data_IF_827334621058
#
_entry.id   IF_827334621058
#
_cell.length_a   1.000
_cell.length_b   1.000
_cell.length_c   1.000
_cell.angle_alpha   90.00
_cell.angle_beta   90.00
_cell.angle_gamma   90.00
#
_symmetry.space_group_name_H-M   'P 1'
#
loop_
_entity.id
_entity.type
_entity.pdbx_description
1 polymer ?
#
# COMPACT_ATOMS: atom_id res chain seq x y z
N UNK A 1 -7.15 -10.66 -17.91
CA UNK A 1 -6.58 -10.08 -16.49
C UNK A 1 -6.23 -8.70 -16.91
N UNK A 2 -6.42 -7.79 -15.57
CA UNK A 2 -6.50 -6.48 -15.98
C UNK A 2 -4.50 -6.43 -15.57
N UNK A 3 -4.17 -5.45 -16.95
CA UNK A 3 -2.66 -5.53 -16.92
C UNK A 3 -1.99 -4.76 -15.72
N UNK A 4 -1.53 -5.19 -14.88
CA UNK A 4 -0.98 -4.27 -13.63
C UNK A 4 0.42 -3.93 -14.75
N UNK A 5 1.02 -2.78 -14.52
CA UNK A 5 1.96 -1.87 -15.14
C UNK A 5 3.26 -2.00 -13.73
N UNK A 6 4.28 -2.21 -13.70
CA UNK A 6 5.02 -1.53 -13.09
C UNK A 6 5.79 0.26 -13.22
N UNK A 7 5.52 0.89 -12.69
CA UNK A 7 5.79 2.08 -13.60
C UNK A 7 6.34 3.38 -12.08
N UNK A 8 7.40 4.35 -12.01
CA UNK A 8 7.21 5.46 -11.37
C UNK A 8 6.12 6.04 -11.12
N UNK A 9 5.92 6.47 -9.98
CA UNK A 9 5.03 7.57 -9.62
C UNK A 9 4.94 8.62 -10.36
N UNK A 10 3.63 9.58 -10.56
CA UNK A 10 3.62 10.84 -10.87
C UNK A 10 4.84 11.80 -10.41
N UNK A 11 5.42 12.83 -10.84
CA UNK A 11 6.72 13.51 -10.39
C UNK A 11 5.39 14.76 -9.80
N UNK A 12 4.50 14.90 -10.09
CA UNK A 12 3.28 15.70 -9.26
C UNK A 12 2.91 15.18 -7.59
N UNK A 13 2.95 14.23 -7.52
CA UNK A 13 3.15 13.52 -6.31
C UNK A 13 3.50 14.35 -5.21
N UNK A 14 2.83 14.61 -3.62
CA UNK A 14 3.13 15.21 -2.84
C UNK A 14 4.36 13.97 -2.25
N UNK A 15 4.40 12.76 -2.25
CA UNK A 15 5.36 11.54 -1.81
C UNK A 15 7.06 11.68 -2.24
N UNK A 16 6.94 12.47 -3.03
CA UNK A 16 8.92 13.15 -3.65
C UNK A 16 9.28 13.85 -2.33
N UNK A 17 8.31 14.53 -2.02
CA UNK A 17 9.06 15.90 -0.61
C UNK A 17 9.51 14.87 0.28
N UNK A 18 9.09 13.67 0.42
CA UNK A 18 9.57 13.07 1.81
C UNK A 18 11.09 11.99 1.09
N UNK A 19 10.96 11.70 -0.15
CA UNK A 19 12.00 10.93 -0.65
C UNK A 19 13.25 11.11 -0.38
N UNK A 20 13.79 10.29 0.28
CA UNK A 20 15.68 10.87 0.34
C UNK A 20 16.32 9.91 -0.23
N UNK A 21 17.99 10.19 -0.84
CA UNK A 21 18.55 8.99 -1.38
C UNK A 21 18.95 7.95 -0.35
N UNK A 22 18.44 7.06 -1.15
CA UNK A 22 18.88 5.57 -0.40
C UNK A 22 17.78 5.04 0.04
N UNK A 23 16.35 5.82 -0.26
CA UNK A 23 15.18 5.61 0.48
C UNK A 23 14.82 3.79 -0.30
N UNK A 24 13.74 3.08 -0.43
CA UNK A 24 13.06 2.21 -0.95
C UNK A 24 11.58 2.86 -1.71
N UNK A 25 11.49 3.12 -3.22
CA UNK A 25 10.67 3.26 -3.59
C UNK A 25 10.10 2.51 -4.91
N UNK A 26 8.77 1.87 -4.44
CA UNK A 26 8.02 0.82 -5.74
C UNK A 26 7.07 1.90 -6.57
N UNK A 27 6.63 1.43 -7.50
CA UNK A 27 5.36 1.94 -8.09
C UNK A 27 4.25 0.73 -8.77
N UNK A 28 3.08 1.17 -9.24
CA UNK A 28 2.67 0.06 -9.60
C UNK A 28 1.59 1.22 -10.25
N UNK A 29 0.84 1.16 -11.78
CA UNK A 29 -0.33 1.83 -12.65
C UNK A 29 -1.09 0.39 -12.79
N UNK A 30 -2.57 0.85 -12.80
CA UNK A 30 -3.87 -0.09 -13.35
C UNK A 30 -4.71 1.11 -14.02
N UNK A 31 -5.57 0.46 -14.84
CA UNK A 31 -6.30 1.36 -15.47
C UNK A 31 -7.65 1.60 -14.59
N UNK A 32 -7.92 2.46 -13.69
CA UNK A 32 -9.42 2.80 -13.41
C UNK A 32 -10.06 3.87 -13.07
N UNK A 33 -11.52 4.11 -13.40
CA UNK A 33 -12.32 5.21 -12.84
C UNK A 33 -12.11 5.62 -11.31
N UNK A 34 -12.13 5.32 -10.76
CA UNK A 34 -12.20 5.29 -9.37
C UNK A 34 -11.51 6.28 -8.80
N UNK A 35 -12.20 7.05 -7.57
CA UNK A 35 -11.42 7.94 -6.93
C UNK A 35 -10.02 7.39 -6.07
N UNK A 36 -8.86 8.27 -5.64
CA UNK A 36 -8.01 7.84 -4.71
C UNK A 36 -8.25 7.28 -3.50
N UNK A 37 -9.32 8.11 -2.84
CA UNK A 37 -9.36 7.11 -1.38
C UNK A 37 -10.63 6.30 -2.10
N UNK A 38 -10.94 5.98 -2.75
CA UNK A 38 -12.22 4.50 -2.79
C UNK A 38 -10.96 3.47 -3.39
N UNK A 39 -10.08 3.71 -4.26
CA UNK A 39 -8.99 3.02 -4.84
C UNK A 39 -8.10 2.36 -3.64
N UNK A 40 -8.11 3.28 -2.70
CA UNK A 40 -7.14 3.11 -1.60
C UNK A 40 -7.69 2.01 -0.46
N UNK A 41 -9.06 2.51 0.06
CA UNK A 41 -10.42 1.60 0.44
C UNK A 41 -10.17 0.10 -0.11
N UNK A 42 -10.60 0.55 -1.46
CA UNK A 42 -10.46 -0.90 -2.18
C UNK A 42 -9.13 -1.63 -2.10
N UNK A 43 -7.92 -1.39 -2.38
CA UNK A 43 -6.58 -2.01 -2.69
C UNK A 43 -5.85 -2.34 -1.40
N UNK A 44 -6.57 -1.68 -0.03
CA UNK A 44 -6.26 -1.67 1.19
C UNK A 44 -7.06 -2.39 2.19
N UNK A 45 -8.07 -2.75 1.56
CA UNK A 45 -9.44 -4.43 2.38
C UNK A 45 -8.35 -5.41 2.62
N UNK A 46 -7.81 -5.33 3.51
CA UNK A 46 -6.59 -6.25 4.01
C UNK A 46 -7.23 -7.61 4.01
N UNK A 47 -6.10 -8.46 2.73
CA UNK A 47 -6.49 -9.83 2.98
C UNK A 47 -5.95 -10.56 3.85
N UNK A 48 -7.08 -11.18 4.72
CA UNK A 48 -6.66 -12.35 5.83
C UNK A 48 -4.82 -12.66 5.83
N UNK A 49 -4.07 -12.83 4.44
CA UNK A 49 -3.07 -13.67 4.40
C UNK A 49 -2.66 -12.13 5.11
N UNK A 50 -2.52 -10.92 4.59
CA UNK A 50 -1.56 -10.21 5.44
C UNK A 50 -1.34 -9.75 6.70
N UNK A 51 -2.34 -9.72 7.24
CA UNK A 51 -1.94 -9.94 8.86
C UNK A 51 -1.16 -10.86 9.54
N UNK A 52 -1.87 -12.52 8.52
CA UNK A 52 -0.67 -13.58 9.00
C UNK A 52 0.49 -13.02 8.66
N UNK A 53 0.87 -12.50 7.21
CA UNK A 53 2.24 -11.93 7.33
C UNK A 53 2.87 -10.90 8.30
N UNK A 54 2.13 -10.16 8.79
CA UNK A 54 2.94 -9.03 9.76
C UNK A 54 2.86 -9.77 11.30
N UNK A 55 1.87 -11.46 11.17
CA UNK A 55 2.42 -11.74 12.83
C UNK A 55 3.59 -12.97 12.65
N UNK A 56 3.47 -13.28 11.54
CA UNK A 56 4.48 -14.15 11.03
C UNK A 56 6.17 -13.41 11.17
N UNK A 57 6.15 -12.00 10.90
CA UNK A 57 7.11 -11.06 11.00
C UNK A 57 7.36 -11.03 12.43
N UNK A 58 6.24 -10.32 13.06
CA UNK A 58 6.28 -10.02 14.54
C UNK A 58 6.89 -11.18 15.20
N UNK A 59 6.88 -12.62 14.44
CA UNK A 59 7.37 -13.75 15.26
C UNK A 59 8.73 -14.02 15.07
N UNK A 60 9.66 -13.44 13.66
CA UNK A 60 10.45 -13.55 13.47
C UNK A 60 11.50 -12.54 14.17
N UNK A 61 10.89 -11.51 14.22
CA UNK A 61 12.03 -10.47 14.85
C UNK A 61 11.43 -10.45 16.75
N UNK A 62 10.95 -11.16 17.68
CA UNK A 62 10.81 -11.10 18.15
C UNK A 62 12.08 -11.52 18.97
N UNK A 63 12.74 -12.46 18.53
CA UNK A 63 14.15 -12.22 18.92
C UNK A 63 15.03 -11.18 19.26
N UNK A 64 15.12 -10.66 18.34
CA UNK A 64 15.98 -8.76 18.30
C UNK A 64 15.53 -7.97 19.26
N UNK A 65 14.33 -8.42 20.05
CA UNK A 65 14.26 -6.84 21.08
C UNK A 65 13.76 -6.23 20.87
N UNK A 66 12.59 -5.99 19.59
CA UNK A 66 11.98 -5.07 19.35
C UNK A 66 10.75 -5.21 20.05
N UNK A 67 10.40 -4.06 21.27
CA UNK A 67 9.43 -4.11 21.60
C UNK A 67 8.21 -3.56 20.54
N UNK A 68 6.82 -4.46 19.86
CA UNK A 68 6.33 -4.12 19.25
C UNK A 68 5.12 -3.74 20.01
N UNK A 69 4.55 -2.47 19.97
CA UNK A 69 3.28 -2.18 20.75
C UNK A 69 2.61 -2.25 19.04
N UNK A 70 2.09 -3.44 19.16
CA UNK A 70 1.18 -3.83 18.22
C UNK A 70 -0.31 -3.73 19.66
N UNK A 71 -0.33 -2.20 19.91
CA UNK A 71 -1.70 -1.74 19.99
C UNK A 71 -2.79 -2.11 18.64
N UNK A 72 -3.57 -3.23 19.24
CA UNK A 72 -5.01 -4.15 18.25
C UNK A 72 -6.24 -2.91 18.98
N UNK A 73 -5.77 -1.46 18.48
CA UNK A 73 -6.84 -1.12 18.04
C UNK A 73 -8.00 -1.13 17.11
N UNK A 74 -8.95 -1.84 17.00
CA UNK A 74 -9.95 -1.84 15.93
C UNK A 74 -10.52 -0.11 15.92
N UNK A 75 -10.21 -0.02 14.86
CA UNK A 75 -11.35 0.76 13.81
C UNK A 75 -10.61 0.87 12.45
N UNK A 76 -11.29 0.25 11.13
CA UNK A 76 -10.97 0.44 9.91
C UNK A 76 -10.12 0.94 9.47
N UNK A 77 -8.79 1.17 10.04
CA UNK A 77 -7.65 1.33 8.81
C UNK A 77 -6.18 1.31 9.51
N UNK A 78 -5.97 -0.11 8.86
CA UNK A 78 -4.45 -0.38 9.34
C UNK A 78 -3.36 0.89 9.58
N UNK A 79 -3.50 1.59 8.82
CA UNK A 79 -2.52 2.37 8.65
C UNK A 79 -3.42 4.26 8.03
N UNK A 80 -2.83 5.10 9.19
CA UNK A 80 -3.50 6.58 9.09
C UNK A 80 -3.37 7.34 8.27
N UNK A 81 -4.11 7.96 7.70
CA UNK A 81 -3.90 8.86 6.13
C UNK A 81 -3.12 10.09 7.20
N UNK A 82 -1.74 10.39 6.35
CA UNK A 82 -1.09 11.58 6.52
C UNK A 82 -1.07 12.67 5.76
N UNK A 83 -1.64 12.37 4.68
CA UNK A 83 -2.34 13.53 3.79
C UNK A 83 -3.36 13.10 2.63
N UNK A 84 -4.05 13.58 2.07
CA UNK A 84 -5.37 13.37 1.34
C UNK A 84 -5.94 14.72 0.57
N UNK A 85 -6.27 14.83 -0.69
CA UNK A 85 -6.42 15.42 -1.10
C UNK A 85 -7.59 14.95 -2.79
N UNK A 86 -8.10 15.87 -3.46
CA UNK A 86 -8.93 15.33 -4.65
C UNK A 86 -8.08 13.86 -5.73
N UNK A 87 -6.89 14.20 -5.75
CA UNK A 87 -6.43 13.04 -6.61
C UNK A 87 -5.27 12.11 -6.32
N UNK A 88 -4.98 12.54 -5.15
CA UNK A 88 -4.13 11.77 -3.95
C UNK A 88 -4.54 11.46 -2.47
N UNK A 89 -4.09 10.35 -2.12
CA UNK A 89 -3.98 10.03 -0.61
C UNK A 89 -3.25 9.21 -0.41
N UNK A 90 -2.05 9.46 0.90
CA UNK A 90 -1.31 9.22 1.13
C UNK A 90 -1.46 8.43 2.43
N UNK A 91 -1.27 7.29 3.14
CA UNK A 91 -1.55 6.78 4.34
C UNK A 91 -0.04 5.86 4.73
N UNK A 92 0.12 5.77 5.90
CA UNK A 92 1.44 5.37 6.69
C UNK A 92 1.62 5.56 8.05
N UNK A 93 2.58 4.99 8.29
CA UNK A 93 3.07 5.05 10.05
C UNK A 93 4.91 4.74 10.00
N UNK A 94 4.86 5.66 10.88
CA UNK A 94 6.69 5.84 10.94
C UNK A 94 6.94 4.68 12.58
N UNK A 95 7.88 3.96 12.37
CA UNK A 95 8.29 2.86 13.37
C UNK A 95 9.70 3.34 13.18
N UNK A 96 10.19 2.51 14.79
CA UNK A 96 11.73 3.03 15.13
C UNK A 96 12.63 2.25 14.60
N UNK A 97 12.61 1.68 13.22
CA UNK A 97 13.15 0.74 12.47
C UNK A 97 13.07 1.34 10.70
N UNK A 98 12.07 1.46 10.49
CA UNK A 98 11.41 2.60 9.37
C UNK A 98 10.10 2.92 8.64
N UNK A 99 10.15 4.28 8.61
CA UNK A 99 8.95 4.51 8.42
C UNK A 99 8.46 4.55 6.94
N UNK A 100 6.87 4.23 6.41
CA UNK A 100 6.40 3.58 5.55
C UNK A 100 4.83 4.49 5.46
N UNK A 101 4.96 4.97 3.96
CA UNK A 101 3.97 5.33 3.11
C UNK A 101 3.53 4.80 1.94
N UNK A 102 2.21 4.27 1.82
CA UNK A 102 1.49 3.75 0.82
C UNK A 102 0.89 5.21 -0.30
N UNK A 103 1.27 5.97 -1.69
CA UNK A 103 0.54 6.79 -2.05
C UNK A 103 -0.62 5.64 -3.24
N UNK A 104 -1.82 6.65 -2.83
CA UNK A 104 -3.07 6.22 -3.86
C UNK A 104 -3.28 7.86 -4.95
N UNK A 105 -2.79 7.90 -6.13
CA UNK A 105 -2.88 8.72 -7.14
C UNK A 105 -3.50 8.74 -8.21
N UNK A 106 -5.03 8.93 -8.26
CA UNK A 106 -5.61 9.13 -9.61
C UNK A 106 -5.25 10.37 -10.66
N UNK A 107 -4.30 9.28 -11.93
CA UNK A 107 -4.29 10.57 -12.74
C UNK A 107 -4.72 10.02 -14.38
N UNK A 108 -5.66 10.44 -15.30
CA UNK A 108 -6.34 10.35 -16.11
C UNK A 108 -6.77 9.42 -16.55
N UNK A 109 -7.63 8.59 -15.49
CA UNK A 109 -8.38 7.58 -15.63
C UNK A 109 -7.50 6.41 -15.21
N UNK A 110 -6.42 6.60 -14.89
CA UNK A 110 -5.31 5.33 -14.32
C UNK A 110 -5.34 5.65 -12.63
N UNK A 111 -5.09 4.45 -11.92
CA UNK A 111 -4.85 4.56 -10.36
C UNK A 111 -3.22 4.10 -10.61
N UNK A 112 -2.57 5.03 -10.00
CA UNK A 112 -0.98 4.97 -9.11
C UNK A 112 -0.72 4.89 -7.86
N UNK A 113 -0.38 3.55 -7.84
CA UNK A 113 0.36 2.99 -6.35
C UNK A 113 1.73 2.98 -6.44
N UNK A 114 2.07 3.65 -4.88
CA UNK A 114 3.51 3.76 -4.83
C UNK A 114 3.55 3.21 -3.08
N UNK A 115 4.88 2.69 -2.86
CA UNK A 115 4.84 2.47 -1.32
C UNK A 115 6.43 2.93 -1.42
N UNK A 116 6.32 3.61 -0.42
CA UNK A 116 7.98 4.43 -0.07
C UNK A 116 8.30 4.25 1.26
N UNK A 117 9.59 3.37 1.47
CA UNK A 117 10.29 3.20 2.91
C UNK A 117 11.54 3.60 2.79
N UNK A 118 11.58 4.23 4.13
CA UNK A 118 12.66 5.07 4.51
C UNK A 118 13.37 4.41 6.06
N UNK A 119 14.68 3.86 6.08
CA UNK A 119 15.24 2.75 6.72
C UNK A 119 16.11 3.77 7.68
N UNK A 120 15.16 3.79 9.48
CA UNK A 120 16.10 4.42 10.35
C UNK A 120 17.35 4.26 10.81
N UNK A 121 17.69 3.04 10.60
CA UNK A 121 18.84 1.94 10.89
C UNK A 121 18.88 0.60 10.28
N UNK A 122 20.32 0.02 10.92
CA UNK A 122 20.29 -1.71 9.68
C UNK A 122 19.38 -2.74 10.16
N UNK A 123 18.42 -2.57 11.24
CA UNK A 123 17.64 -3.46 11.41
C UNK A 123 16.19 -3.25 10.20
N UNK A 124 16.33 -1.88 9.68
CA UNK A 124 15.21 -1.81 8.61
C UNK A 124 15.86 -2.36 7.60
N UNK A 125 17.02 -2.30 7.14
CA UNK A 125 17.45 -2.81 6.28
C UNK A 125 17.08 -4.22 6.31
N UNK A 126 17.11 -5.06 7.41
CA UNK A 126 17.13 -6.76 6.93
C UNK A 126 15.36 -6.47 7.03
N UNK A 127 15.08 -6.07 7.91
CA UNK A 127 13.16 -6.36 7.83
C UNK A 127 12.54 -6.20 6.53
N UNK A 128 13.30 -4.42 5.73
CA UNK A 128 12.67 -4.44 4.23
C UNK A 128 13.03 -5.59 3.47
N UNK A 129 14.00 -6.26 3.66
CA UNK A 129 14.85 -7.45 2.73
C UNK A 129 13.59 -8.63 3.33
N UNK A 130 13.56 -8.96 4.18
CA UNK A 130 12.44 -9.87 4.74
C UNK A 130 10.74 -9.79 3.89
N UNK A 131 10.51 -8.63 3.88
CA UNK A 131 8.80 -8.47 3.59
C UNK A 131 9.05 -8.08 2.46
N UNK A 132 9.96 -7.69 1.70
CA UNK A 132 9.74 -7.29 0.39
C UNK A 132 9.16 -8.05 -0.87
N UNK A 133 9.66 -9.73 -0.47
CA UNK A 133 8.82 -10.43 -1.59
C UNK A 133 7.51 -10.28 -1.28
N UNK A 134 7.44 -10.55 -0.22
CA UNK A 134 5.79 -10.21 0.04
C UNK A 134 4.69 -9.18 -0.39
N UNK A 135 5.71 -8.06 -0.24
CA UNK A 135 5.31 -6.68 -0.33
C UNK A 135 4.85 -6.50 -1.89
N UNK A 136 5.84 -7.28 -2.62
CA UNK A 136 5.40 -7.69 -4.05
C UNK A 136 4.21 -8.35 -4.25
N UNK A 137 3.70 -9.28 -3.55
CA UNK A 137 2.51 -10.07 -3.76
C UNK A 137 1.39 -9.29 -3.28
N UNK A 138 1.13 -8.42 -2.01
CA UNK A 138 0.54 -7.31 -1.67
C UNK A 138 -0.39 -6.61 -2.45
N UNK A 139 1.00 -5.60 -2.73
CA UNK A 139 0.60 -4.56 -3.96
C UNK A 139 -0.03 -5.39 -5.07
N UNK A 140 0.61 -6.74 -5.84
CA UNK A 140 0.17 -6.98 -6.98
C UNK A 140 -1.65 -7.12 -6.85
N UNK A 141 -1.97 -7.82 -5.66
CA UNK A 141 -3.34 -8.22 -5.77
C UNK A 141 -4.11 -6.94 -4.99
N UNK A 142 -4.03 -5.90 -4.38
CA UNK A 142 -4.25 -4.90 -4.16
C UNK A 142 -4.64 -3.75 -5.62
N UNK A 143 -3.58 -3.68 -6.29
CA UNK A 143 -4.29 -3.32 -8.01
C UNK A 143 -4.99 -4.28 -8.68
N UNK A 144 -4.78 -5.12 -8.81
CA UNK A 144 -5.70 -6.74 -9.28
C UNK A 144 -7.09 -5.68 -8.53
N UNK A 145 -7.54 -5.96 -7.47
CA UNK A 145 -8.74 -5.75 -6.88
C UNK A 145 -8.85 -4.35 -7.32
N UNK A 146 -8.64 -3.57 -7.40
CA UNK A 146 -8.63 -2.09 -7.67
C UNK A 146 -8.86 -2.13 -9.53
N UNK A 147 -8.50 -3.00 -10.09
CA UNK A 147 -8.47 -2.53 -11.76
C UNK A 147 -9.94 -3.58 -11.68
N UNK A 148 -10.41 -4.44 -10.68
CA UNK A 148 -11.52 -5.66 -11.26
C UNK A 148 -13.01 -4.75 -10.37
N UNK A 149 -12.34 -3.78 -9.69
CA UNK A 149 -13.45 -2.99 -9.10
C UNK A 149 -14.28 -1.57 -10.49
N UNK A 150 -13.70 -1.81 -11.12
CA UNK A 150 -14.01 -0.80 -12.58
C UNK A 150 -14.92 -1.96 -13.13
N UNK A 151 -14.95 -3.32 -13.10
CA UNK A 151 -15.87 -3.98 -14.03
C UNK A 151 -17.34 -3.84 -13.03
N UNK A 152 -17.85 -3.13 -13.77
CA UNK A 152 -19.58 -2.78 -13.14
C UNK A 152 -19.77 -4.46 -13.26
N UNK A 153 -20.30 -4.88 -12.39
CA UNK A 153 -21.09 -6.09 -12.23
C UNK A 153 -22.40 -6.49 -13.50
N UNK A 154 -22.07 -6.84 -14.42
CA UNK A 154 -21.88 -7.01 -15.43
C UNK A 154 -23.15 -8.40 -14.72
N UNK A 155 -24.52 -8.06 -15.28
CA UNK A 155 -25.71 -8.76 -15.11
C UNK A 155 -25.96 -9.14 -13.65
N UNK A 156 -26.45 -8.26 -12.85
CA UNK A 156 -28.03 -8.49 -12.42
C UNK A 156 -29.28 -7.47 -12.36
N UNK A 157 -29.33 -7.76 -13.78
CA UNK A 157 -30.98 -6.77 -14.50
C UNK A 157 -31.70 -8.28 -14.16
N UNK A 158 -32.06 -8.92 -13.49
CA UNK A 158 -33.68 -9.60 -13.51
C UNK A 158 -34.63 -9.37 -14.44
N UNK A 159 -34.87 -10.13 -15.25
CA UNK A 159 -35.89 -9.79 -16.23
C UNK A 159 -37.13 -10.44 -14.98
N UNK A 160 -38.29 -9.73 -14.98
CA UNK A 160 -39.58 -10.04 -14.68
C UNK A 160 -40.52 -9.47 -13.88
#
# INVERSE_FOLDING_TARGET
MPKIETSSLPKTSTLWMMVQPGDFIDGYVVESPLGPREAADIGLSMPKWASALLALRNRIVRPLGLKTEVSDTGEGAIFPVTYEDAQEVILGTDDTHLNFRICVRQEAGRIHMATWVHRNNWLGRIYLMVVMPFHILIVRDSMRRIARADTPAASAQTPH
#
